data_IF_837774129483
#
_entry.id   IF_837774129483
#
_cell.length_a   1.000
_cell.length_b   1.000
_cell.length_c   1.000
_cell.angle_alpha   90.00
_cell.angle_beta   90.00
_cell.angle_gamma   90.00
#
_symmetry.space_group_name_H-M   'P 1'
#
loop_
_entity.id
_entity.type
_entity.pdbx_description
1 polymer ?
#
# COMPACT_ATOMS: atom_id res chain seq x y z
N UNK A 1 -18.56 31.65 56.10
CA UNK A 1 -17.92 31.07 55.46
C UNK A 1 -18.09 29.63 54.39
N UNK A 2 -18.20 30.80 52.69
CA UNK A 2 -18.92 30.15 51.74
C UNK A 2 -18.35 30.81 51.00
N UNK A 3 -17.18 30.57 50.38
CA UNK A 3 -16.88 31.39 48.65
C UNK A 3 -15.50 30.64 48.19
N UNK A 4 -15.27 29.43 48.16
CA UNK A 4 -13.77 28.65 47.80
C UNK A 4 -14.32 27.85 47.04
N UNK A 5 -15.48 27.18 46.87
CA UNK A 5 -15.24 26.14 46.34
C UNK A 5 -15.98 25.82 44.70
N UNK A 6 -16.24 26.86 44.39
CA UNK A 6 -16.59 27.29 42.90
C UNK A 6 -15.71 27.38 41.82
N UNK A 7 -14.37 27.75 42.17
CA UNK A 7 -13.44 27.96 41.14
C UNK A 7 -12.25 26.89 40.67
N UNK A 8 -12.80 25.36 41.27
CA UNK A 8 -11.90 24.03 40.65
C UNK A 8 -12.49 23.38 39.62
N UNK A 9 -13.87 24.11 39.35
CA UNK A 9 -15.06 23.04 38.65
C UNK A 9 -15.17 23.44 36.98
N UNK A 10 -14.64 24.84 37.15
CA UNK A 10 -14.60 25.16 36.18
C UNK A 10 -13.45 24.98 35.10
N UNK A 11 -11.83 24.77 35.88
CA UNK A 11 -10.82 24.73 35.23
C UNK A 11 -10.51 23.25 34.47
N UNK A 12 -11.04 22.37 35.52
CA UNK A 12 -11.06 20.98 35.05
C UNK A 12 -12.43 20.83 33.95
N UNK A 13 -13.23 21.28 33.45
CA UNK A 13 -14.34 21.54 32.37
C UNK A 13 -13.63 22.09 30.95
N UNK A 14 -13.12 22.99 31.24
CA UNK A 14 -12.55 24.01 29.83
C UNK A 14 -11.14 23.00 29.84
N UNK A 15 -10.63 22.14 30.47
CA UNK A 15 -8.79 21.12 30.28
C UNK A 15 -9.87 20.03 29.35
N UNK A 16 -11.03 19.23 29.78
CA UNK A 16 -11.12 18.07 29.47
C UNK A 16 -12.05 18.49 28.18
N UNK A 17 -12.82 19.89 27.95
CA UNK A 17 -13.25 20.15 26.43
C UNK A 17 -12.04 20.24 25.74
N UNK A 18 -11.23 21.26 25.77
CA UNK A 18 -10.04 21.52 24.82
C UNK A 18 -9.34 20.53 24.63
N UNK A 19 -9.19 19.13 25.75
CA UNK A 19 -8.39 17.99 25.23
C UNK A 19 -9.64 17.05 23.84
N UNK A 20 -11.10 17.13 24.77
CA UNK A 20 -12.13 16.35 23.50
C UNK A 20 -12.01 16.96 22.34
N UNK A 21 -11.61 18.51 21.68
CA UNK A 21 -11.79 19.04 21.26
C UNK A 21 -10.51 19.06 19.95
N UNK A 22 -9.30 18.87 20.65
CA UNK A 22 -8.20 18.88 19.68
C UNK A 22 -7.80 16.71 19.39
N UNK A 23 -8.55 15.97 20.13
CA UNK A 23 -8.85 14.50 20.20
C UNK A 23 -9.55 14.64 19.24
N UNK A 24 -10.60 15.18 18.63
CA UNK A 24 -11.88 15.14 17.66
C UNK A 24 -11.60 16.04 16.41
N UNK A 25 -11.00 17.25 16.34
CA UNK A 25 -9.89 17.65 15.39
C UNK A 25 -8.99 16.68 14.59
N UNK A 26 -7.94 16.12 15.56
CA UNK A 26 -7.19 15.09 15.30
C UNK A 26 -7.89 13.75 13.91
N UNK A 27 -8.87 13.15 15.22
CA UNK A 27 -9.72 11.75 14.25
C UNK A 27 -10.47 12.49 12.98
N UNK A 28 -11.18 13.72 12.73
CA UNK A 28 -11.21 14.27 11.78
C UNK A 28 -10.03 14.94 10.77
N UNK A 29 -8.88 14.98 10.94
CA UNK A 29 -7.95 15.01 10.57
C UNK A 29 -7.38 14.34 9.33
N UNK A 30 -7.20 12.87 10.38
CA UNK A 30 -7.18 11.40 10.00
C UNK A 30 -7.79 10.71 9.38
N UNK A 31 -9.31 11.49 9.10
CA UNK A 31 -10.14 11.31 8.32
C UNK A 31 -10.26 11.54 7.11
N UNK A 32 -9.96 12.69 6.76
CA UNK A 32 -10.48 13.54 5.50
C UNK A 32 -8.99 13.17 4.42
N UNK A 33 -7.75 12.87 5.65
CA UNK A 33 -6.45 12.29 5.05
C UNK A 33 -7.00 11.28 4.14
N UNK A 34 -7.14 10.17 4.94
CA UNK A 34 -7.92 9.09 4.41
C UNK A 34 -8.47 8.91 3.00
N UNK A 35 -9.91 9.55 3.23
CA UNK A 35 -10.67 10.39 2.44
C UNK A 35 -9.93 10.79 1.11
N UNK A 36 -8.95 11.86 1.01
CA UNK A 36 -7.75 12.21 0.28
C UNK A 36 -6.89 11.08 -0.79
N UNK A 37 -6.74 10.11 0.21
CA UNK A 37 -5.80 8.48 -0.39
C UNK A 37 -6.89 7.78 -1.51
N UNK A 38 -7.34 7.75 -0.49
CA UNK A 38 -8.69 6.70 -1.04
C UNK A 38 -8.81 7.46 -2.99
N UNK A 39 -9.38 8.39 -2.39
CA UNK A 39 -10.12 9.01 -3.85
C UNK A 39 -8.58 9.59 -4.85
N UNK A 40 -7.81 9.55 -4.45
CA UNK A 40 -6.14 9.54 -5.03
C UNK A 40 -6.03 7.91 -5.67
N UNK A 41 -6.31 7.13 -5.12
CA UNK A 41 -6.20 5.67 -5.27
C UNK A 41 -6.51 5.15 -6.33
N UNK A 42 -8.48 5.84 -6.48
CA UNK A 42 -9.08 5.49 -7.42
C UNK A 42 -8.93 5.65 -8.53
N UNK A 43 -9.12 7.60 -8.24
CA UNK A 43 -8.83 8.33 -9.72
C UNK A 43 -7.41 8.29 -10.42
N UNK A 44 -6.26 7.78 -9.66
CA UNK A 44 -4.74 7.54 -10.55
C UNK A 44 -4.91 5.94 -11.10
N UNK A 45 -5.86 5.11 -10.52
CA UNK A 45 -6.48 4.18 -11.31
C UNK A 45 -6.78 4.09 -12.35
N UNK A 46 -7.48 5.31 -13.17
CA UNK A 46 -8.24 5.63 -14.48
C UNK A 46 -7.61 6.44 -15.52
N UNK A 47 -6.76 7.68 -14.78
CA UNK A 47 -5.92 8.58 -14.73
C UNK A 47 -4.94 9.30 -14.32
N UNK A 48 -3.85 8.69 -15.08
CA UNK A 48 -2.61 8.82 -14.29
C UNK A 48 -2.33 10.89 -14.57
N UNK A 49 -3.39 11.39 -14.97
CA UNK A 49 -2.91 12.87 -14.35
C UNK A 49 -3.79 13.78 -14.13
N UNK A 50 -4.43 12.77 -12.93
CA UNK A 50 -5.79 13.31 -12.01
C UNK A 50 -5.20 14.82 -11.42
N UNK A 51 -6.07 15.55 -11.10
CA UNK A 51 -5.81 17.11 -10.73
C UNK A 51 -6.05 16.92 -9.05
N UNK A 52 -5.28 17.99 -8.43
CA UNK A 52 -5.84 17.65 -6.60
C UNK A 52 -7.42 18.50 -6.54
N UNK A 53 -7.84 18.81 -7.19
CA UNK A 53 -8.66 19.32 -7.36
C UNK A 53 -10.26 18.33 -8.25
N UNK A 54 -9.77 17.38 -8.69
CA UNK A 54 -10.22 16.30 -9.08
C UNK A 54 -10.57 15.24 -7.58
N UNK A 55 -9.13 15.05 -7.43
CA UNK A 55 -9.19 14.47 -5.70
C UNK A 55 -9.90 14.63 -4.99
N UNK A 56 -9.76 16.33 -4.66
CA UNK A 56 -10.69 16.82 -3.59
C UNK A 56 -12.51 16.63 -3.76
N UNK A 57 -12.66 17.10 -4.84
CA UNK A 57 -13.92 16.73 -5.54
C UNK A 57 -14.80 15.65 -5.10
N UNK A 58 -14.16 14.35 -5.26
CA UNK A 58 -13.90 13.05 -5.30
C UNK A 58 -14.00 12.45 -3.36
N UNK A 59 -13.50 12.65 -2.92
CA UNK A 59 -12.83 13.09 -1.62
C UNK A 59 -14.12 13.35 -0.80
N UNK A 60 -15.20 14.36 -1.25
CA UNK A 60 -15.94 15.51 -0.88
C UNK A 60 -15.11 15.79 0.75
N UNK A 61 -14.07 16.73 0.11
CA UNK A 61 -13.24 17.30 1.00
C UNK A 61 -12.88 19.07 0.46
N UNK A 62 -12.64 19.94 1.07
CA UNK A 62 -12.84 21.23 0.30
C UNK A 62 -11.25 21.21 0.47
N UNK A 63 -10.93 22.16 -0.56
CA UNK A 63 -9.82 22.40 -1.01
C UNK A 63 -8.93 22.97 -0.13
N UNK A 64 -9.13 24.01 0.93
CA UNK A 64 -8.50 24.12 1.49
C UNK A 64 -7.83 22.93 2.44
N UNK A 65 -8.59 22.42 2.92
CA UNK A 65 -8.81 20.88 3.89
C UNK A 65 -7.43 19.96 3.33
N UNK A 66 -7.56 19.95 1.74
CA UNK A 66 -6.46 19.40 0.82
C UNK A 66 -5.61 19.59 1.47
N UNK A 67 -5.36 21.14 0.96
CA UNK A 67 -4.12 21.81 1.41
C UNK A 67 -3.30 21.96 2.11
N UNK A 68 -4.07 21.83 3.38
CA UNK A 68 -3.72 21.66 4.57
C UNK A 68 -3.27 20.01 4.89
N UNK A 69 -3.38 19.30 4.10
CA UNK A 69 -2.88 17.67 4.26
C UNK A 69 -1.86 17.50 3.51
N UNK A 70 -2.17 17.86 2.44
CA UNK A 70 -1.32 17.28 1.14
C UNK A 70 -0.43 19.23 0.07
N UNK A 71 0.41 19.85 0.83
CA UNK A 71 0.91 20.74 0.08
C UNK A 71 0.69 21.09 -1.22
N UNK A 72 1.14 19.67 -2.13
CA UNK A 72 1.45 19.63 -3.35
C UNK A 72 0.92 18.25 -3.83
N UNK A 73 0.85 18.03 -5.60
CA UNK A 73 0.64 17.00 -6.00
C UNK A 73 1.69 15.48 -6.00
N UNK A 74 3.27 16.00 -5.67
CA UNK A 74 3.94 14.83 -5.17
C UNK A 74 3.50 14.68 -3.65
N UNK A 75 3.26 15.38 -2.92
CA UNK A 75 3.63 15.17 -1.43
C UNK A 75 2.08 14.44 -0.95
N UNK A 76 1.29 14.20 -2.25
CA UNK A 76 -0.15 13.41 -1.93
C UNK A 76 0.72 12.01 -2.57
N UNK A 77 1.20 11.85 -3.87
CA UNK A 77 1.91 11.28 -4.43
C UNK A 77 2.72 9.99 -3.40
N UNK A 78 3.73 10.98 -2.77
CA UNK A 78 4.39 10.43 -1.54
C UNK A 78 3.75 9.81 -0.87
N UNK A 79 2.82 10.28 -0.20
CA UNK A 79 2.13 9.55 1.26
C UNK A 79 0.97 8.60 0.74
N UNK A 80 0.87 8.85 -0.56
CA UNK A 80 0.39 7.43 -1.30
C UNK A 80 1.02 6.42 -1.65
N UNK A 81 2.26 6.42 -1.64
CA UNK A 81 3.30 5.78 -2.17
C UNK A 81 3.19 4.58 -0.76
N UNK A 82 3.87 5.89 0.53
CA UNK A 82 4.18 5.02 1.86
C UNK A 82 2.70 4.27 2.24
N UNK A 83 1.65 4.59 1.95
CA UNK A 83 0.13 3.61 2.25
C UNK A 83 0.58 2.74 1.41
N UNK A 84 0.76 2.84 0.66
CA UNK A 84 0.89 1.42 -0.49
C UNK A 84 1.82 0.46 -0.29
N UNK A 85 3.16 0.77 0.28
CA UNK A 85 4.32 -0.27 1.25
C UNK A 85 4.22 -0.84 2.73
N UNK A 86 2.77 -0.09 3.17
CA UNK A 86 2.02 0.01 4.53
C UNK A 86 1.20 -1.41 3.98
N UNK A 87 0.51 -1.41 3.25
CA UNK A 87 -0.42 -2.42 2.94
C UNK A 87 0.17 -3.42 2.08
N UNK A 88 1.01 -3.60 1.57
CA UNK A 88 1.99 -4.43 0.92
C UNK A 88 2.28 -5.17 2.62
N UNK A 89 3.05 -4.61 3.14
CA UNK A 89 3.48 -5.39 4.26
C UNK A 89 2.43 -5.51 5.10
N UNK A 90 1.39 -5.07 5.39
CA UNK A 90 0.58 -6.03 6.09
C UNK A 90 -0.17 -7.17 5.47
N UNK A 91 -0.53 -6.75 3.80
CA UNK A 91 -0.71 -8.05 3.46
C UNK A 91 -0.18 -9.42 3.17
N UNK A 92 1.21 -9.44 3.73
CA UNK A 92 2.57 -10.28 3.41
C UNK A 92 2.27 -10.46 4.60
N UNK A 93 2.41 -10.05 6.06
CA UNK A 93 2.16 -10.45 7.16
C UNK A 93 0.48 -11.53 7.40
N UNK A 94 -0.48 -10.80 6.70
CA UNK A 94 -1.50 -11.70 6.83
C UNK A 94 -1.62 -13.28 5.71
N UNK A 95 -0.97 -13.19 5.30
CA UNK A 95 -0.19 -14.29 4.12
C UNK A 95 0.51 -15.48 5.38
N UNK A 96 0.76 -15.47 6.18
CA UNK A 96 1.57 -16.08 6.83
C UNK A 96 2.46 -16.82 6.80
N UNK A 97 3.69 -16.06 5.69
CA UNK A 97 4.78 -16.42 5.04
C UNK A 97 5.00 -17.58 5.84
N UNK A 98 5.55 -17.88 6.68
CA UNK A 98 5.83 -18.88 7.71
C UNK A 98 5.58 -20.01 7.97
N UNK A 99 4.30 -20.24 7.32
CA UNK A 99 3.43 -21.03 7.76
C UNK A 99 2.98 -21.86 6.31
N UNK A 100 2.83 -23.67 6.72
CA UNK A 100 2.52 -24.52 5.83
C UNK A 100 3.96 -24.74 5.05
N UNK A 101 3.69 -25.55 3.37
CA UNK A 101 4.65 -25.44 2.43
C UNK A 101 4.93 -24.17 2.18
N UNK A 102 5.84 -24.32 1.31
CA UNK A 102 6.71 -23.09 0.71
C UNK A 102 5.91 -22.34 -0.70
N UNK A 103 5.13 -23.09 -1.59
CA UNK A 103 4.24 -23.05 -2.38
C UNK A 103 3.21 -22.69 -2.12
N UNK A 104 2.59 -22.92 -1.17
CA UNK A 104 1.02 -22.80 -0.37
C UNK A 104 0.97 -21.10 -0.16
N UNK A 105 2.37 -20.78 0.73
CA UNK A 105 2.53 -20.26 1.31
C UNK A 105 3.00 -18.76 -0.18
N UNK A 106 3.40 -19.22 -0.95
CA UNK A 106 3.66 -18.09 -1.75
C UNK A 106 2.44 -17.85 -2.81
N UNK A 107 1.65 -18.76 -2.95
CA UNK A 107 0.38 -18.35 -3.37
C UNK A 107 -0.11 -17.39 -2.44
N UNK A 108 -0.32 -17.94 -1.29
CA UNK A 108 -1.20 -17.19 -0.40
C UNK A 108 -0.45 -15.57 -0.44
N UNK A 109 0.72 -15.27 -0.78
CA UNK A 109 1.57 -14.08 -0.44
C UNK A 109 1.22 -13.07 -1.71
N UNK A 110 0.92 -14.06 -2.85
CA UNK A 110 0.97 -13.44 -4.28
C UNK A 110 -0.38 -12.95 -4.41
N UNK A 111 -1.52 -13.51 -4.28
CA UNK A 111 -2.90 -13.23 -3.92
C UNK A 111 -2.97 -12.32 -2.97
N UNK A 112 -2.63 -12.12 -1.63
CA UNK A 112 -2.51 -10.90 -1.13
C UNK A 112 -2.37 -9.55 -1.39
N UNK A 113 -0.87 -9.84 -2.15
CA UNK A 113 -0.48 -8.76 -2.75
C UNK A 113 -0.76 -8.24 -3.78
N UNK A 114 -1.73 -8.94 -4.55
CA UNK A 114 -1.87 -8.91 -5.94
C UNK A 114 -3.52 -8.08 -5.58
N UNK A 115 -4.24 -7.93 -4.37
CA UNK A 115 -5.00 -7.10 -4.05
C UNK A 115 -4.60 -5.83 -3.93
N UNK A 116 -3.85 -5.22 -3.29
CA UNK A 116 -3.16 -4.12 -2.90
C UNK A 116 -2.72 -3.72 -4.20
N UNK A 117 -1.43 -4.18 -5.18
CA UNK A 117 -1.33 -3.78 -6.52
C UNK A 117 -2.59 -2.93 -7.15
N UNK A 118 -3.27 -4.35 -7.27
CA UNK A 118 -4.56 -3.77 -7.75
C UNK A 118 -5.61 -2.42 -7.65
N UNK A 119 -5.21 -2.28 -6.13
CA UNK A 119 -5.93 -0.82 -5.49
C UNK A 119 -5.12 0.40 -5.48
N UNK A 120 -3.82 -0.15 -5.90
CA UNK A 120 -2.43 1.48 -6.58
C UNK A 120 -2.02 0.83 -7.64
N UNK A 121 -2.67 0.44 -8.78
CA UNK A 121 -2.05 0.60 -10.22
C UNK A 121 -1.55 1.30 -10.95
N UNK A 122 -2.55 2.43 -10.30
CA UNK A 122 -1.75 3.90 -11.00
C UNK A 122 -0.53 4.28 -10.59
N UNK A 123 -0.20 4.08 -9.10
CA UNK A 123 1.46 4.34 -8.51
C UNK A 123 1.95 3.21 -9.32
N UNK A 124 1.66 1.90 -9.64
CA UNK A 124 3.01 1.27 -10.25
C UNK A 124 3.07 2.01 -11.83
N UNK A 125 2.61 2.51 -12.42
CA UNK A 125 2.58 3.10 -14.00
C UNK A 125 3.38 4.61 -13.75
N UNK A 126 2.93 5.39 -12.98
CA UNK A 126 3.55 6.62 -11.95
C UNK A 126 5.06 6.32 -11.75
N UNK A 127 5.28 5.91 -10.80
CA UNK A 127 6.45 5.80 -9.75
C UNK A 127 7.46 5.40 -10.14
N UNK A 128 7.62 4.52 -11.14
CA UNK A 128 9.32 4.28 -12.54
C UNK A 128 9.49 5.30 -13.22
N UNK A 129 8.58 6.50 -12.95
CA UNK A 129 8.57 7.42 -14.14
C UNK A 129 9.27 8.50 -13.29
N UNK A 130 8.04 9.03 -11.86
CA UNK A 130 8.80 9.96 -10.97
C UNK A 130 9.98 9.53 -10.20
N UNK A 131 9.92 8.54 -9.71
CA UNK A 131 11.25 8.26 -8.41
C UNK A 131 12.06 7.69 -9.39
N UNK A 132 12.19 6.88 -10.14
CA UNK A 132 13.28 5.61 -10.56
C UNK A 132 12.94 4.58 -10.18
N UNK A 133 13.39 3.51 -10.72
CA UNK A 133 13.30 1.98 -10.48
C UNK A 133 14.16 1.53 -9.22
N UNK A 134 15.05 2.19 -8.75
CA UNK A 134 15.90 2.20 -7.56
C UNK A 134 15.32 2.76 -6.54
N UNK A 135 14.74 4.10 -6.24
CA UNK A 135 14.25 4.38 -5.24
C UNK A 135 12.75 3.49 -4.82
N UNK A 136 12.23 3.26 -6.22
CA UNK A 136 10.90 2.18 -6.21
C UNK A 136 11.12 1.15 -5.66
N UNK A 137 12.47 0.35 -5.90
CA UNK A 137 12.85 -0.93 -4.97
C UNK A 137 13.49 -0.62 -3.63
N UNK A 138 13.72 0.61 -3.17
CA UNK A 138 14.55 1.17 -1.89
C UNK A 138 13.56 1.06 -1.20
N UNK A 139 12.20 1.65 -1.32
CA UNK A 139 10.62 1.32 -0.27
C UNK A 139 10.14 0.73 -0.24
N UNK A 140 10.34 -0.32 -1.29
CA UNK A 140 9.33 -1.37 -1.38
C UNK A 140 10.23 -2.78 -0.75
N UNK A 141 11.92 -2.55 -0.47
CA UNK A 141 12.59 -3.78 -0.06
C UNK A 141 12.29 -4.14 1.30
N UNK A 142 12.12 -3.11 2.72
CA UNK A 142 11.72 -3.39 3.95
C UNK A 142 10.17 -4.13 3.86
N UNK A 143 9.38 -3.95 3.34
CA UNK A 143 7.69 -4.85 3.01
C UNK A 143 8.24 -5.97 2.57
N UNK A 144 9.12 -6.07 1.64
CA UNK A 144 9.05 -7.70 0.70
C UNK A 144 10.06 -8.58 1.74
N UNK A 145 11.08 -8.47 2.10
CA UNK A 145 11.74 -8.74 3.44
C UNK A 145 10.81 -10.62 3.85
N UNK A 146 9.69 -10.55 4.28
CA UNK A 146 9.26 -11.40 4.41
C UNK A 146 9.08 -12.37 3.62
N UNK A 147 8.60 -11.94 1.65
CA UNK A 147 8.78 -12.56 0.58
C UNK A 147 10.19 -13.34 0.32
N UNK A 148 10.91 -12.46 0.53
CA UNK A 148 12.42 -13.00 0.36
C UNK A 148 13.00 -14.14 1.11
N UNK A 149 12.52 -14.27 2.27
CA UNK A 149 12.74 -15.43 3.52
C UNK A 149 11.94 -16.62 3.12
N UNK A 150 10.80 -16.36 2.32
CA UNK A 150 9.69 -17.26 2.10
C UNK A 150 10.82 -18.28 0.88
N UNK A 151 11.10 -17.48 -0.24
CA UNK A 151 12.18 -17.81 -1.33
C UNK A 151 13.12 -18.81 -0.73
N UNK A 152 14.17 -18.35 0.03
CA UNK A 152 15.12 -19.08 1.23
C UNK A 152 14.66 -20.37 1.75
N UNK A 153 13.39 -19.98 2.57
CA UNK A 153 12.95 -21.34 2.86
C UNK A 153 12.33 -22.33 2.02
N UNK A 154 11.81 -22.39 1.25
CA UNK A 154 11.49 -22.57 -0.22
C UNK A 154 12.86 -23.93 -0.96
N UNK A 155 13.54 -22.85 -1.04
CA UNK A 155 15.12 -23.24 -1.92
C UNK A 155 15.24 -24.52 -0.84
N UNK A 156 15.69 -24.21 0.25
CA UNK A 156 16.11 -24.99 1.40
C UNK A 156 15.40 -26.51 1.58
N UNK A 157 14.37 -26.23 1.06
CA UNK A 157 13.04 -27.42 1.46
C UNK A 157 13.09 -28.28 0.38
N UNK A 158 14.04 -27.81 -1.02
CA UNK A 158 13.75 -28.14 -1.93
C UNK A 158 12.56 -27.83 -3.25
N UNK A 159 11.68 -27.03 -2.27
CA UNK A 159 9.93 -26.40 -3.31
C UNK A 159 10.86 -25.80 -4.14
N UNK A 160 11.84 -24.54 -4.11
CA UNK A 160 12.04 -23.68 -4.64
C UNK A 160 13.63 -24.37 -5.87
N UNK A 161 13.87 -23.86 -7.09
CA UNK A 161 15.24 -23.37 -7.56
C UNK A 161 16.31 -23.12 -6.64
N UNK A 162 17.25 -23.65 -6.45
CA UNK A 162 18.27 -23.81 -5.54
C UNK A 162 19.62 -23.07 -5.97
N UNK A 163 19.62 -22.87 -7.12
CA UNK A 163 20.61 -22.56 -8.40
C UNK A 163 20.33 -21.29 -8.75
N UNK A 164 19.25 -20.49 -8.43
CA UNK A 164 18.72 -19.09 -8.57
C UNK A 164 19.14 -18.12 -7.50
N UNK A 165 19.57 -17.16 -7.77
CA UNK A 165 19.82 -16.31 -5.82
C UNK A 165 18.58 -16.02 -5.80
N UNK A 166 18.03 -15.81 -4.54
CA UNK A 166 17.14 -15.31 -4.09
C UNK A 166 16.37 -13.88 -4.26
N UNK A 167 17.42 -13.03 -4.51
CA UNK A 167 17.27 -11.73 -5.03
C UNK A 167 16.81 -11.86 -6.47
N UNK A 168 17.01 -12.25 -7.66
CA UNK A 168 16.80 -12.37 -8.72
C UNK A 168 15.53 -13.22 -8.51
N UNK A 169 15.16 -14.27 -7.73
CA UNK A 169 13.90 -14.64 -7.90
C UNK A 169 12.89 -13.71 -6.98
N UNK A 170 13.20 -12.85 -6.54
CA UNK A 170 12.21 -11.48 -5.67
C UNK A 170 11.90 -10.60 -6.97
N UNK A 171 13.22 -10.37 -7.58
CA UNK A 171 12.92 -9.20 -8.48
C UNK A 171 12.17 -9.49 -9.73
N UNK A 172 12.12 -10.75 -10.01
CA UNK A 172 11.24 -11.47 -11.29
C UNK A 172 9.47 -11.82 -10.74
N UNK A 173 9.83 -12.16 -9.50
CA UNK A 173 7.81 -11.99 -8.72
C UNK A 173 7.59 -10.37 -9.11
N UNK A 174 8.44 -10.06 -8.94
CA UNK A 174 7.72 -8.46 -8.17
C UNK A 174 7.52 -7.62 -9.66
N UNK A 175 8.24 -8.13 -10.54
CA UNK A 175 8.26 -7.48 -12.15
C UNK A 175 7.05 -7.89 -13.03
N UNK A 176 6.68 -9.52 -12.10
CA UNK A 176 5.73 -10.45 -12.93
C UNK A 176 4.13 -9.89 -12.58
N UNK A 177 4.40 -9.44 -11.43
CA UNK A 177 3.46 -8.80 -10.50
C UNK A 177 3.08 -7.15 -11.40
N UNK A 178 3.84 -6.52 -11.87
CA UNK A 178 3.71 -5.44 -12.62
C UNK A 178 3.38 -5.84 -14.03
N UNK A 179 4.10 -6.36 -14.60
CA UNK A 179 3.70 -6.95 -15.64
C UNK A 179 2.05 -7.22 -15.93
N UNK A 180 1.37 -8.39 -15.06
CA UNK A 180 -0.23 -8.19 -15.09
C UNK A 180 -0.79 -7.51 -14.71
N UNK A 181 -0.11 -6.48 -13.92
CA UNK A 181 -0.97 -4.99 -14.07
C UNK A 181 -0.87 -4.03 -14.71
N UNK A 182 -0.26 -4.08 -15.49
CA UNK A 182 0.17 -3.42 -17.17
C UNK A 182 -1.09 -4.20 -17.78
N UNK A 183 -1.01 -5.20 -17.85
CA UNK A 183 -1.82 -5.97 -18.79
C UNK A 183 -3.58 -5.40 -18.67
N UNK A 184 -3.71 -5.44 -17.11
CA UNK A 184 -5.15 -4.89 -16.32
C UNK A 184 -5.67 -3.67 -16.72
N UNK A 185 -4.52 -2.77 -16.86
CA UNK A 185 -4.62 -1.60 -17.12
C UNK A 185 -4.62 -0.30 -18.44
N UNK A 186 -3.88 -1.62 -19.10
CA UNK A 186 -4.22 -1.34 -20.55
C UNK A 186 -5.53 -1.98 -21.73
N UNK A 187 -6.42 -2.76 -20.49
CA UNK A 187 -7.33 -3.49 -21.16
C UNK A 187 -7.26 -4.82 -21.70
N UNK A 188 -5.95 -5.62 -21.99
CA UNK A 188 -5.58 -6.58 -22.65
C UNK A 188 -5.80 -7.70 -21.82
N UNK A 189 -5.81 -7.42 -20.77
CA UNK A 189 -6.63 -8.50 -19.43
C UNK A 189 -7.41 -8.10 -18.30
N UNK A 190 -8.42 -9.34 -18.08
CA UNK A 190 -9.36 -8.73 -17.19
C UNK A 190 -8.45 -9.11 -15.74
N UNK A 191 -9.08 -8.83 -14.86
CA UNK A 191 -8.04 -9.01 -13.36
C UNK A 191 -8.33 -10.21 -13.46
N UNK A 192 -9.07 -11.43 -13.11
CA UNK A 192 -9.32 -12.71 -12.66
C UNK A 192 -8.24 -13.71 -13.77
N UNK A 193 -8.03 -12.73 -15.24
CA UNK A 193 -7.32 -13.59 -15.82
C UNK A 193 -5.56 -13.13 -16.00
N UNK A 194 -5.48 -11.97 -15.50
CA UNK A 194 -4.21 -11.78 -14.94
C UNK A 194 -3.65 -12.50 -13.72
N UNK A 195 -4.60 -12.53 -12.53
CA UNK A 195 -3.87 -13.26 -11.18
C UNK A 195 -3.67 -14.36 -11.22
N UNK A 196 -4.49 -15.29 -12.96
CA UNK A 196 -3.95 -16.49 -13.08
C UNK A 196 -3.21 -16.56 -13.82
N UNK A 197 -2.62 -15.37 -14.44
CA UNK A 197 -1.33 -15.85 -15.14
C UNK A 197 -0.56 -15.36 -14.44
N UNK A 198 -0.67 -14.98 -13.51
CA UNK A 198 0.17 -14.11 -12.30
C UNK A 198 0.83 -15.45 -11.73
N UNK A 199 0.03 -16.09 -10.79
CA UNK A 199 0.00 -17.36 -10.10
C UNK A 199 0.63 -18.53 -10.53
N UNK A 200 0.36 -19.12 -12.08
CA UNK A 200 1.08 -19.72 -13.19
C UNK A 200 2.31 -19.63 -13.12
N UNK A 201 2.86 -17.85 -13.99
CA UNK A 201 3.93 -17.75 -13.66
C UNK A 201 4.56 -17.78 -12.81
N UNK A 202 4.58 -16.98 -11.83
CA UNK A 202 5.31 -17.42 -10.44
C UNK A 202 5.60 -18.83 -9.93
N UNK A 203 4.74 -19.93 -10.33
CA UNK A 203 4.63 -21.30 -10.38
C UNK A 203 5.91 -21.63 -10.82
N UNK A 204 5.61 -21.46 -12.40
CA UNK A 204 7.05 -21.59 -13.17
C UNK A 204 8.48 -21.08 -12.93
N UNK A 205 8.34 -19.73 -12.69
CA UNK A 205 9.75 -19.18 -12.01
C UNK A 205 10.49 -19.89 -11.11
N UNK A 206 9.39 -20.53 -10.01
CA UNK A 206 10.10 -20.92 -8.65
C UNK A 206 10.37 -22.38 -8.72
N UNK A 207 10.24 -23.06 -9.51
CA UNK A 207 10.18 -24.45 -9.73
C UNK A 207 11.57 -24.84 -10.13
N UNK A 208 12.22 -26.11 -9.63
CA UNK A 208 13.24 -26.44 -10.55
C UNK A 208 13.37 -26.69 -12.14
N UNK A 209 14.04 -27.31 -12.99
CA UNK A 209 14.28 -27.39 -14.30
C UNK A 209 13.70 -28.76 -13.94
#
# INVERSE_FOLDING_TARGET
>A
MFRRVRRRSQGLIFTAVSRFDRQCGRADARRNARRLLDAAAELLAIDPLVSLEQVSARAKVSRTTLYHHFSSREALLDALTERSVSEVRAALESARTTEGAPDEAMRRALESTWQVVGRYRGLVLINPRRLGRDEVRRRLEPALAPLRLLIVRGQRSGAFDPELAPDWLLALLTDTIHAASAQVSSGAMDTTGAERALLRSAAALLSAP
#
